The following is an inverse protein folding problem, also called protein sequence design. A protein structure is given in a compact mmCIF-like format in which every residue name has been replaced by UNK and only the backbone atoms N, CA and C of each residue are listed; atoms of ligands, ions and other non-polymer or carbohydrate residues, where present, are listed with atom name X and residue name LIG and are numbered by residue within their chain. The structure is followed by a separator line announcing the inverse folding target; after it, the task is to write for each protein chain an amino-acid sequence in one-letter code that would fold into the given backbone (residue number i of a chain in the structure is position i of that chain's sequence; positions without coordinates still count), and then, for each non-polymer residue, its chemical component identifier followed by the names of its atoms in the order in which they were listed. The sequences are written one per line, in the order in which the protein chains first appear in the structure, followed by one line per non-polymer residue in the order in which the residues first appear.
data_IF_543877704667
#
_entry.id   IF_543877704667
#
_cell.length_a   1.000
_cell.length_b   1.000
_cell.length_c   1.000
_cell.angle_alpha   90.00
_cell.angle_beta   90.00
_cell.angle_gamma   90.00
#
_symmetry.space_group_name_H-M   'P 1'
#
loop_
_entity.id
_entity.type
_entity.pdbx_description
1 polymer ?
#
# COMPACT_ATOMS: atom_id res chain seq x y z
N UNK A 1 27.48 0.02 3.98
CA UNK A 1 26.22 0.25 3.45
C UNK A 1 25.54 1.36 3.91
N UNK A 2 25.17 2.62 2.91
CA UNK A 2 24.70 3.42 3.15
C UNK A 2 24.10 3.93 3.77
N UNK A 3 23.96 4.96 5.29
CA UNK A 3 23.30 5.25 6.17
C UNK A 3 21.55 5.13 5.73
N UNK A 4 20.99 4.32 6.48
CA UNK A 4 19.13 4.82 6.24
C UNK A 4 19.09 5.40 7.04
N UNK A 5 19.54 6.95 6.62
CA UNK A 5 19.59 8.50 7.28
C UNK A 5 18.54 8.67 7.88
N UNK A 6 18.43 9.17 8.76
CA UNK A 6 17.49 9.15 10.70
C UNK A 6 16.61 10.62 9.37
N UNK A 7 16.93 11.59 8.29
CA UNK A 7 16.34 11.94 7.71
C UNK A 7 15.14 11.57 6.29
N UNK A 8 15.74 10.37 5.81
CA UNK A 8 14.90 9.69 5.28
C UNK A 8 14.16 8.75 5.81
N UNK A 9 14.10 8.09 7.08
CA UNK A 9 12.70 7.72 7.92
C UNK A 9 12.04 8.79 8.59
N UNK A 10 12.40 10.13 8.74
CA UNK A 10 11.52 11.22 8.85
C UNK A 10 10.35 11.50 7.18
N UNK A 11 11.04 11.67 6.18
CA UNK A 11 10.98 11.97 5.10
C UNK A 11 9.56 10.86 4.35
N UNK A 12 10.15 9.78 5.01
CA UNK A 12 9.50 8.39 4.48
C UNK A 12 8.01 8.52 5.33
N UNK A 13 8.10 8.67 6.75
CA UNK A 13 6.88 8.44 7.50
C UNK A 13 6.26 9.73 7.34
N UNK A 14 6.29 10.62 7.24
CA UNK A 14 5.57 11.48 6.42
C UNK A 14 5.02 11.93 5.84
N UNK A 15 5.59 11.38 4.42
CA UNK A 15 4.62 10.50 3.47
C UNK A 15 3.85 9.45 3.49
N UNK A 16 4.08 8.93 4.68
CA UNK A 16 3.16 7.73 4.87
C UNK A 16 1.76 7.95 5.66
N UNK A 17 2.28 9.26 6.59
CA UNK A 17 1.14 10.11 7.46
C UNK A 17 0.20 10.83 6.23
N UNK A 18 0.58 11.66 5.29
CA UNK A 18 0.10 12.17 4.18
C UNK A 18 -0.79 11.11 3.19
N UNK A 19 -0.27 9.77 2.97
CA UNK A 19 -1.01 8.82 2.16
C UNK A 19 -2.38 8.49 2.75
N UNK A 20 -2.54 8.07 4.12
CA UNK A 20 -3.38 7.85 5.50
C UNK A 20 -4.28 8.70 5.14
N UNK A 21 -3.57 9.96 5.34
CA UNK A 21 -4.98 10.99 5.17
C UNK A 21 -5.79 11.09 4.10
N UNK A 22 -5.45 10.73 3.04
CA UNK A 22 -5.64 10.92 1.63
C UNK A 22 -6.54 9.78 1.53
N UNK A 23 -5.95 8.45 1.62
CA UNK A 23 -6.93 7.51 1.23
C UNK A 23 -7.76 7.47 2.50
N UNK A 24 -8.18 7.96 3.54
CA UNK A 24 -8.91 7.46 4.65
C UNK A 24 -10.75 7.89 3.98
N UNK A 25 -10.75 8.74 2.98
CA UNK A 25 -11.98 9.23 2.61
C UNK A 25 -12.24 8.40 1.14
N UNK A 26 -11.39 7.45 0.67
CA UNK A 26 -11.55 6.69 -0.63
C UNK A 26 -12.93 5.62 -0.21
N UNK A 27 -13.38 5.74 -1.21
CA UNK A 27 -14.49 4.58 -1.50
C UNK A 27 -13.84 3.03 -1.76
N UNK A 28 -13.56 1.80 -0.89
CA UNK A 28 -13.24 0.91 -1.36
C UNK A 28 -14.41 0.42 -2.81
N UNK A 29 -13.73 -0.35 -3.82
CA UNK A 29 -14.48 -1.29 -4.93
C UNK A 29 -14.57 -2.62 -3.95
N UNK A 30 -15.71 -3.22 -4.28
CA UNK A 30 -15.75 -4.39 -3.72
C UNK A 30 -15.55 -5.25 -5.45
N UNK A 31 -15.21 -6.17 -4.62
CA UNK A 31 -14.42 -7.34 -6.20
C UNK A 31 -16.02 -8.16 -6.68
N UNK A 32 -17.04 -8.18 -5.48
CA UNK A 32 -17.96 -9.12 -6.04
C UNK A 32 -18.88 -8.40 -7.25
N UNK A 33 -18.62 -7.16 -6.81
CA UNK A 33 -19.75 -6.28 -7.68
C UNK A 33 -18.89 -6.27 -9.59
N UNK A 34 -17.54 -6.47 -9.35
CA UNK A 34 -17.11 -6.44 -10.58
C UNK A 34 -17.36 -7.93 -11.54
N UNK A 35 -17.08 -7.71 -13.42
CA UNK A 35 -17.54 -8.41 -13.70
C UNK A 35 -15.91 -9.44 -13.54
N UNK A 36 -16.54 -10.74 -14.59
CA UNK A 36 -15.49 -11.70 -14.26
C UNK A 36 -14.69 -11.54 -15.52
N UNK A 37 -13.26 -11.28 -15.38
CA UNK A 37 -11.86 -10.82 -16.45
C UNK A 37 -11.27 -9.61 -16.17
N UNK A 38 -12.64 -8.88 -14.94
CA UNK A 38 -12.05 -7.61 -14.70
C UNK A 38 -10.28 -7.52 -13.49
N UNK A 39 -9.43 -6.77 -13.71
CA UNK A 39 -8.47 -6.32 -11.82
C UNK A 39 -9.79 -6.65 -11.24
N UNK A 40 -8.80 -7.49 -9.96
CA UNK A 40 -9.04 -7.48 -9.07
C UNK A 40 -8.35 -6.37 -7.78
N UNK A 41 -9.55 -5.56 -6.80
CA UNK A 41 -8.83 -4.31 -6.18
C UNK A 41 -9.00 -5.01 -4.90
N UNK A 42 -7.41 -4.37 -4.30
CA UNK A 42 -6.75 -4.64 -2.43
C UNK A 42 -6.51 -3.59 -2.37
N UNK A 43 -6.55 -3.50 -0.91
CA UNK A 43 -6.10 -2.46 -0.06
C UNK A 43 -5.09 -2.53 0.89
N UNK A 44 -3.84 -1.81 0.76
CA UNK A 44 -2.96 -1.87 1.85
C UNK A 44 -2.96 -1.64 3.09
N UNK A 45 -2.71 -2.87 3.82
CA UNK A 45 -3.13 -2.65 5.70
C UNK A 45 -2.63 -1.58 6.21
N UNK A 46 -1.49 -1.40 5.28
CA UNK A 46 -1.04 0.49 6.11
C UNK A 46 -1.19 1.84 6.05
N UNK A 47 -1.42 1.67 4.67
CA UNK A 47 -1.99 3.25 4.00
C UNK A 47 -3.20 2.82 3.31
N UNK A 48 -4.08 2.23 3.45
CA UNK A 48 -5.19 1.92 2.53
C UNK A 48 -4.92 2.39 0.93
N UNK A 49 -3.51 2.10 0.47
CA UNK A 49 -3.59 2.75 -1.22
C UNK A 49 -4.07 1.30 -1.99
N UNK A 50 -4.79 1.53 -2.84
CA UNK A 50 -5.30 0.85 -3.82
C UNK A 50 -4.56 0.22 -4.74
N UNK A 51 -4.67 -1.37 -4.79
CA UNK A 51 -3.64 -2.00 -5.50
C UNK A 51 -4.40 -2.97 -6.25
N UNK A 52 -4.49 -2.56 -7.93
CA UNK A 52 -5.06 -3.26 -8.45
C UNK A 52 -4.29 -4.52 -9.29
N UNK A 53 -4.58 -5.67 -8.96
CA UNK A 53 -4.07 -7.12 -9.67
C UNK A 53 -5.18 -8.03 -10.61
N UNK A 54 -4.44 -8.68 -11.36
CA UNK A 54 -5.26 -9.53 -12.19
C UNK A 54 -6.02 -10.18 -11.76
N UNK A 55 -7.25 -10.59 -11.99
CA UNK A 55 -8.18 -11.70 -11.44
C UNK A 55 -7.21 -12.98 -11.25
N UNK A 56 -6.43 -13.90 -12.08
CA UNK A 56 -5.67 -14.64 -11.91
C UNK A 56 -4.41 -14.42 -10.98
N UNK A 57 -4.65 -13.52 -10.08
CA UNK A 57 -3.22 -13.39 -9.15
C UNK A 57 -3.50 -14.03 -8.10
N UNK A 58 -2.46 -15.26 -7.96
CA UNK A 58 -2.59 -16.17 -6.80
C UNK A 58 -2.53 -15.95 -5.49
N UNK A 59 -1.77 -15.00 -5.41
CA UNK A 59 -1.28 -14.39 -4.18
C UNK A 59 -1.65 -12.91 -3.62
N UNK A 60 -3.03 -12.85 -2.32
CA UNK A 60 -3.10 -11.68 -2.46
C UNK A 60 -2.34 -10.57 -1.70
N UNK A 61 -2.16 -9.09 -2.52
CA UNK A 61 -1.10 -8.44 -1.89
C UNK A 61 -1.93 -7.88 -0.90
N UNK A 62 -0.97 -7.52 0.45
CA UNK A 62 -1.10 -6.80 1.93
C UNK A 62 -0.71 -5.28 1.82
N UNK A 63 1.00 -5.21 1.12
CA UNK A 63 1.43 -4.35 1.11
C UNK A 63 2.01 -3.42 0.06
N UNK A 64 1.30 -2.55 -0.14
CA UNK A 64 1.55 -1.42 -1.13
C UNK A 64 2.94 -1.19 -1.62
N UNK A 65 3.76 -1.16 -3.15
CA UNK A 65 5.07 -1.00 -3.33
C UNK A 65 5.62 -0.24 -1.92
N UNK A 66 5.32 0.69 -2.04
CA UNK A 66 5.91 1.87 -0.61
C UNK A 66 5.63 1.61 0.77
N UNK A 67 4.63 0.95 0.66
CA UNK A 67 5.25 0.94 2.38
C UNK A 67 5.45 -0.58 2.81
N UNK A 68 5.85 -1.49 1.71
CA UNK A 68 6.94 -2.64 1.56
C UNK A 68 8.51 -2.59 1.38
N UNK A 69 8.49 -0.97 0.97
CA UNK A 69 9.85 -0.63 1.15
C UNK A 69 10.23 -0.16 2.33
N UNK A 70 9.26 0.80 3.01
CA UNK A 70 9.20 1.35 4.61
C UNK A 70 9.13 -0.49 5.37
N UNK A 71 8.57 -1.16 5.23
CA UNK A 71 8.95 -2.66 6.23
C UNK A 71 10.47 -3.10 6.15
N UNK A 72 10.93 -3.51 4.66
CA UNK A 72 12.13 -3.81 4.22
C UNK A 72 13.11 -2.86 4.81
N UNK A 73 12.87 -1.61 5.10
CA UNK A 73 13.52 -0.83 6.24
C UNK A 73 13.73 -0.78 7.42
N UNK A 74 12.84 -1.76 8.47
CA UNK A 74 12.62 -1.70 9.18
C UNK A 74 11.82 -0.36 9.85
N UNK A 75 11.27 0.44 9.14
CA UNK A 75 10.92 1.45 9.63
C UNK A 75 9.22 1.75 9.95
N UNK A 76 8.92 1.20 9.98
CA UNK A 76 7.19 -0.14 10.42
C UNK A 76 7.33 -0.28 11.72
N UNK A 77 6.53 0.13 12.95
CA UNK A 77 6.66 -0.12 13.87
C UNK A 77 5.44 -0.74 14.39
#
# INVERSE_FOLDING_TARGET
MALRTELGKKAALEALKERREANKARKRIDNASLRAGQLMYFYCIVCAEEMAVPENYMTRPKLCRECQAIKDCGWLE
#
